data_IF_538835080621
#
_entry.id   IF_538835080621
#
_cell.length_a   1.000
_cell.length_b   1.000
_cell.length_c   1.000
_cell.angle_alpha   90.00
_cell.angle_beta   90.00
_cell.angle_gamma   90.00
#
_symmetry.space_group_name_H-M   'P 1'
#
loop_
_entity.id
_entity.type
_entity.pdbx_description
1 polymer ?
#
# COMPACT_ATOMS: atom_id res chain seq x y z
N UNK A 1 -29.13 -14.67 -24.45
CA UNK A 1 -28.41 -15.33 -24.00
C UNK A 1 -26.86 -14.92 -23.40
N UNK A 2 -26.71 -15.83 -22.44
CA UNK A 2 -25.63 -15.60 -21.29
C UNK A 2 -24.01 -15.49 -21.73
N UNK A 3 -23.74 -13.71 -21.41
CA UNK A 3 -21.81 -14.35 -21.38
C UNK A 3 -21.78 -14.32 -20.18
N UNK A 4 -21.47 -15.30 -19.64
CA UNK A 4 -20.75 -15.31 -18.36
C UNK A 4 -19.48 -15.99 -18.26
N UNK A 5 -18.50 -15.20 -19.06
CA UNK A 5 -17.56 -15.89 -19.12
C UNK A 5 -15.64 -14.73 -18.36
N UNK A 6 -15.90 -15.20 -17.20
CA UNK A 6 -14.53 -14.42 -16.02
C UNK A 6 -13.00 -15.15 -16.89
N UNK A 7 -12.81 -14.83 -17.69
CA UNK A 7 -11.36 -14.97 -17.58
C UNK A 7 -10.34 -14.75 -16.95
N UNK A 8 -10.17 -16.54 -16.33
CA UNK A 8 -8.97 -16.43 -15.12
C UNK A 8 -7.88 -16.81 -16.12
N UNK A 9 -6.59 -15.57 -16.23
CA UNK A 9 -5.36 -16.51 -16.85
C UNK A 9 -4.87 -15.23 -15.61
N UNK A 10 -3.54 -16.22 -14.86
CA UNK A 10 -2.64 -15.92 -13.83
C UNK A 10 -3.48 -15.75 -13.07
N UNK A 11 -4.20 -16.17 -12.03
CA UNK A 11 -4.91 -15.49 -10.60
C UNK A 11 -5.21 -14.39 -10.27
N UNK A 12 -5.41 -13.67 -10.89
CA UNK A 12 -5.75 -12.41 -10.71
C UNK A 12 -6.95 -11.50 -12.16
N UNK A 13 -8.00 -11.83 -11.59
CA UNK A 13 -9.11 -11.41 -12.33
C UNK A 13 -9.05 -9.98 -12.37
N UNK A 14 -8.82 -10.28 -13.98
CA UNK A 14 -8.61 -8.57 -14.55
C UNK A 14 -9.72 -7.51 -14.14
N UNK A 15 -10.88 -7.98 -14.13
CA UNK A 15 -12.05 -7.37 -14.54
C UNK A 15 -12.92 -6.65 -13.57
N UNK A 16 -12.12 -5.77 -12.58
CA UNK A 16 -12.55 -5.01 -11.68
C UNK A 16 -12.02 -3.71 -11.64
N UNK A 17 -12.16 -3.16 -12.87
CA UNK A 17 -12.51 -1.39 -12.74
C UNK A 17 -11.17 -0.38 -12.09
N UNK A 18 -10.44 0.62 -12.64
CA UNK A 18 -9.76 1.12 -11.94
C UNK A 18 -10.10 1.93 -10.85
N UNK A 19 -11.84 2.36 -10.81
CA UNK A 19 -12.06 2.51 -9.56
C UNK A 19 -11.33 1.67 -8.10
N UNK A 20 -11.32 0.73 -8.18
CA UNK A 20 -10.56 -0.19 -7.48
C UNK A 20 -9.59 -0.08 -6.90
N UNK A 21 -9.13 0.40 -7.67
CA UNK A 21 -7.56 1.07 -7.27
C UNK A 21 -7.47 2.44 -6.92
N UNK A 22 -8.29 3.14 -7.56
CA UNK A 22 -8.46 4.67 -6.88
C UNK A 22 -8.80 4.45 -5.15
N UNK A 23 -9.90 3.55 -4.72
CA UNK A 23 -10.03 3.32 -3.88
C UNK A 23 -8.95 2.73 -2.89
N UNK A 24 -8.33 2.04 -3.26
CA UNK A 24 -7.00 1.60 -2.99
C UNK A 24 -5.43 2.39 -2.18
N UNK A 25 -5.78 3.20 -3.51
CA UNK A 25 -4.88 4.57 -3.81
C UNK A 25 -5.46 5.05 -2.40
N UNK A 26 -6.51 6.00 -2.19
CA UNK A 26 -6.86 6.54 -0.99
C UNK A 26 -6.97 6.69 -0.11
N UNK A 27 -7.31 4.88 0.64
CA UNK A 27 -7.10 4.58 1.96
C UNK A 27 -5.95 4.30 1.96
N UNK A 28 -4.47 4.16 0.90
CA UNK A 28 -3.54 3.90 1.41
C UNK A 28 -2.81 5.71 1.85
N UNK A 29 -3.39 6.07 1.10
CA UNK A 29 -2.83 7.35 1.08
C UNK A 29 -3.36 8.10 3.01
N UNK A 30 -4.91 7.48 2.77
CA UNK A 30 -4.94 8.18 4.16
C UNK A 30 -4.13 7.31 5.39
N UNK A 31 -3.97 6.28 5.44
CA UNK A 31 -3.03 5.54 6.24
C UNK A 31 -1.82 5.65 6.17
N UNK A 32 -0.94 6.47 4.83
CA UNK A 32 0.41 6.67 4.91
C UNK A 32 0.56 8.46 5.85
N UNK A 33 -0.51 9.09 5.43
CA UNK A 33 -0.72 10.15 6.21
C UNK A 33 -1.17 10.16 8.03
N UNK A 34 -1.74 9.15 8.20
CA UNK A 34 -1.88 8.54 9.81
C UNK A 34 -0.12 8.46 10.17
N UNK A 35 0.59 7.42 9.54
CA UNK A 35 1.28 7.04 10.07
C UNK A 35 2.57 8.26 10.06
N UNK A 36 2.61 9.01 9.08
CA UNK A 36 3.24 10.06 9.16
C UNK A 36 2.95 11.48 10.35
N UNK A 37 2.27 11.29 10.62
CA UNK A 37 1.58 12.23 11.55
C UNK A 37 1.45 11.44 13.11
N UNK A 38 1.38 10.37 13.63
CA UNK A 38 1.51 9.44 14.68
C UNK A 38 2.32 8.31 14.71
N UNK A 39 3.11 7.96 13.93
CA UNK A 39 3.99 6.76 13.59
C UNK A 39 3.03 5.36 13.34
N UNK A 40 4.34 4.92 12.96
CA UNK A 40 3.49 3.34 12.56
C UNK A 40 3.48 2.56 13.60
N UNK A 41 3.87 2.49 14.94
CA UNK A 41 3.39 1.65 16.07
C UNK A 41 1.86 1.92 16.33
N UNK A 42 1.91 3.38 16.55
CA UNK A 42 0.08 3.79 16.93
C UNK A 42 -0.82 3.99 15.55
N UNK A 43 -0.53 3.62 14.61
CA UNK A 43 -1.35 2.67 13.28
C UNK A 43 -1.23 1.42 13.25
N UNK A 44 -0.55 0.58 13.54
CA UNK A 44 -0.99 -0.79 13.63
C UNK A 44 -1.89 -1.02 14.90
N UNK A 45 -1.39 -0.29 15.80
CA UNK A 45 -2.43 -0.50 17.53
C UNK A 45 -4.11 -0.14 17.38
N UNK A 46 -4.12 1.14 16.42
CA UNK A 46 -5.23 1.39 16.24
C UNK A 46 -6.03 1.04 15.42
N UNK A 47 -5.44 0.37 14.51
CA UNK A 47 -6.17 -0.49 13.13
C UNK A 47 -5.88 -1.61 13.52
N UNK A 48 -5.57 -2.53 15.01
CA UNK A 48 -5.78 -3.78 15.37
C UNK A 48 -4.68 -4.90 14.30
N UNK A 49 -3.88 -4.53 13.48
CA UNK A 49 -3.12 -4.79 12.70
C UNK A 49 -1.95 -6.36 13.10
N UNK A 50 -2.41 -7.10 13.23
CA UNK A 50 -1.72 -8.66 13.86
C UNK A 50 -0.68 -8.76 12.82
N UNK A 51 -0.59 -8.35 11.57
CA UNK A 51 0.98 -8.51 10.55
C UNK A 51 1.94 -7.93 11.59
N UNK A 52 3.27 -8.50 11.57
CA UNK A 52 4.19 -8.14 11.71
C UNK A 52 4.60 -7.54 10.71
N UNK A 53 4.71 -7.98 9.78
CA UNK A 53 5.66 -7.45 8.12
C UNK A 53 4.33 -6.16 7.63
N UNK A 54 3.84 -5.61 8.56
CA UNK A 54 3.11 -4.49 7.90
C UNK A 54 3.68 -3.49 6.97
N UNK A 55 5.14 -3.06 7.60
CA UNK A 55 5.60 -2.34 6.69
C UNK A 55 6.15 -2.38 5.41
N UNK A 56 6.79 -4.02 5.18
CA UNK A 56 7.08 -4.43 4.22
C UNK A 56 5.81 -4.23 3.15
N UNK A 57 4.43 -4.47 3.79
CA UNK A 57 3.13 -4.73 2.40
C UNK A 57 2.87 -3.17 2.57
N UNK A 58 2.87 -2.24 3.48
CA UNK A 58 2.97 -0.53 2.75
C UNK A 58 3.94 -0.61 2.20
N UNK A 59 5.43 -0.94 1.75
CA UNK A 59 6.27 -0.52 0.69
C UNK A 59 6.02 -0.95 -0.78
N UNK A 60 5.31 -2.61 -0.12
CA UNK A 60 4.69 -3.22 -2.24
C UNK A 60 3.94 -2.64 -2.30
N UNK A 61 2.72 -2.19 -1.88
CA UNK A 61 1.40 -1.33 -1.91
C UNK A 61 1.86 0.24 -2.41
N UNK A 62 2.80 0.74 -2.24
CA UNK A 62 2.98 1.93 -2.45
C UNK A 62 4.13 2.20 -3.58
N UNK A 63 4.92 0.85 -3.84
CA UNK A 63 5.68 0.06 -5.04
C UNK A 63 4.59 -0.10 -6.29
N UNK A 64 3.48 -0.53 -6.10
CA UNK A 64 2.69 -0.83 -7.03
C UNK A 64 2.00 0.34 -7.82
N UNK A 65 1.86 1.00 -6.71
CA UNK A 65 1.17 2.48 -6.85
C UNK A 65 2.49 3.22 -7.92
N UNK A 66 3.63 3.54 -7.66
CA UNK A 66 4.87 3.93 -8.42
C UNK A 66 4.85 3.08 -9.70
N UNK A 67 4.74 1.89 -9.86
CA UNK A 67 5.10 1.17 -11.20
C UNK A 67 3.56 1.39 -11.74
N UNK A 68 2.70 1.69 -11.61
CA UNK A 68 1.37 2.44 -12.35
C UNK A 68 1.70 3.98 -12.79
N UNK A 69 2.01 4.62 -11.83
CA UNK A 69 1.88 6.28 -11.74
C UNK A 69 3.20 6.83 -11.21
N UNK A 70 4.44 6.62 -11.91
CA UNK A 70 6.00 6.83 -11.47
C UNK A 70 6.33 8.31 -11.32
N UNK A 71 5.08 9.02 -11.93
CA UNK A 71 5.52 10.85 -10.87
C UNK A 71 5.05 11.11 -10.01
N UNK A 72 4.04 10.10 -9.78
CA UNK A 72 3.35 10.44 -8.06
C UNK A 72 4.40 10.71 -6.92
N UNK A 73 4.48 11.69 -6.98
CA UNK A 73 5.98 12.97 -5.75
C UNK A 73 5.44 12.25 -4.68
N UNK A 74 4.00 12.47 -4.52
CA UNK A 74 3.22 12.23 -2.82
C UNK A 74 3.73 10.59 -2.71
N UNK A 75 3.17 9.81 -3.29
CA UNK A 75 3.54 8.44 -3.43
C UNK A 75 5.49 7.78 -3.32
N UNK A 76 6.17 9.01 -3.81
CA UNK A 76 7.44 9.18 -3.66
C UNK A 76 8.05 9.46 -2.42
N UNK A 77 7.35 10.17 -2.26
CA UNK A 77 7.22 10.77 -0.81
C UNK A 77 7.16 10.43 0.22
N UNK A 78 6.26 9.10 0.50
CA UNK A 78 5.82 8.23 1.10
C UNK A 78 6.84 6.64 0.83
N UNK A 79 7.43 6.86 -0.28
CA UNK A 79 8.25 5.26 -0.09
C UNK A 79 9.51 6.00 0.20
N UNK A 80 10.01 6.62 -0.13
CA UNK A 80 11.60 7.36 0.66
C UNK A 80 10.83 6.90 2.40
N UNK A 81 10.28 7.79 3.08
CA UNK A 81 9.67 7.92 4.27
C UNK A 81 9.87 6.47 4.97
N UNK A 82 8.97 5.55 4.18
CA UNK A 82 9.05 4.27 5.02
C UNK A 82 10.28 2.99 4.89
N UNK A 83 11.37 3.77 3.52
CA UNK A 83 12.33 3.35 3.76
C UNK A 83 13.34 3.69 4.38
N UNK A 84 13.14 4.42 5.22
CA UNK A 84 13.57 5.48 6.74
C UNK A 84 13.39 5.54 7.54
N UNK A 85 12.66 4.86 7.56
CA UNK A 85 11.17 4.22 8.63
C UNK A 85 11.92 2.67 8.88
N UNK A 86 12.11 1.66 7.97
CA UNK A 86 12.51 0.58 7.97
C UNK A 86 13.96 0.72 8.41
N UNK A 87 15.16 1.29 7.74
CA UNK A 87 16.64 1.76 7.93
C UNK A 87 16.47 2.19 9.50
N UNK A 88 15.76 2.75 10.08
CA UNK A 88 15.85 3.22 11.93
C UNK A 88 15.50 2.21 12.41
N UNK A 89 14.14 1.01 12.10
CA UNK A 89 14.16 -0.16 13.11
C UNK A 89 15.02 -0.95 12.86
N UNK A 90 16.01 -1.41 12.11
CA UNK A 90 17.03 -2.07 11.74
C UNK A 90 18.21 -1.96 12.28
N UNK A 91 18.50 -0.58 13.14
CA UNK A 91 19.47 0.07 13.51
C UNK A 91 19.71 -0.61 15.28
N UNK A 92 19.08 -1.17 15.71
CA UNK A 92 18.39 -1.66 17.09
C UNK A 92 19.19 -2.92 16.83
N UNK A 93 20.44 -3.14 16.91
CA UNK A 93 20.86 -4.25 17.05
C UNK A 93 22.54 -4.27 17.52
#
# INVERSE_FOLDING_TARGET
MRKGTRQTVTGIVVNEKPQVVFHKRNKLRQDLFYIKKFGLANHILHRKIKQANYLEHLLGQVNFVLQINPDDKEFQGYMTYLIELKKAGDNVD
#
